data_IF_278349143872
#
_entry.id   IF_278349143872
#
_cell.length_a   1.000
_cell.length_b   1.000
_cell.length_c   1.000
_cell.angle_alpha   90.00
_cell.angle_beta   90.00
_cell.angle_gamma   90.00
#
_symmetry.space_group_name_H-M   'P 1'
#
loop_
_entity.id
_entity.type
_entity.pdbx_description
1 polymer ?
#
# COMPACT_ATOMS: atom_id res chain seq x y z
N UNK A 1 3.89 0.34 13.26
CA UNK A 1 5.42 -0.06 12.59
C UNK A 1 5.86 0.26 11.44
N UNK A 2 5.80 1.73 11.04
CA UNK A 2 6.04 1.58 9.09
C UNK A 2 6.04 3.12 8.95
N UNK A 3 7.35 3.30 7.87
CA UNK A 3 7.40 5.42 7.29
C UNK A 3 6.68 4.93 5.70
N UNK A 4 6.08 6.01 5.63
CA UNK A 4 5.76 6.83 4.55
C UNK A 4 6.91 7.14 3.58
N UNK A 5 7.35 6.58 2.30
CA UNK A 5 8.25 7.51 1.35
C UNK A 5 8.20 8.96 0.79
N UNK A 6 9.36 9.42 0.99
CA UNK A 6 8.88 10.37 0.43
C UNK A 6 9.05 10.83 -0.59
N UNK A 7 8.20 11.86 -1.13
CA UNK A 7 8.19 12.39 -2.52
C UNK A 7 8.61 12.51 -3.94
N UNK A 8 9.99 12.56 -3.29
CA UNK A 8 11.51 12.58 -4.71
C UNK A 8 11.90 10.90 -4.69
N UNK A 9 10.95 10.36 -3.70
CA UNK A 9 11.73 8.34 -4.44
C UNK A 9 11.18 8.22 -5.51
N UNK A 10 11.46 7.29 -6.89
CA UNK A 10 11.04 6.58 -7.50
C UNK A 10 10.61 5.27 -6.87
N UNK A 11 8.99 4.59 -6.86
CA UNK A 11 9.04 3.42 -6.67
C UNK A 11 8.34 2.46 -8.08
N UNK A 12 9.13 1.85 -8.70
CA UNK A 12 8.74 0.75 -9.83
C UNK A 12 8.96 2.09 -11.32
N UNK A 13 9.52 2.74 -11.32
CA UNK A 13 9.48 3.98 -12.35
C UNK A 13 8.21 4.79 -12.28
N UNK A 14 7.32 5.14 -10.75
CA UNK A 14 6.83 6.26 -10.74
C UNK A 14 7.57 6.89 -9.46
N UNK A 15 7.29 8.46 -9.35
CA UNK A 15 7.70 9.16 -8.40
C UNK A 15 6.43 9.15 -7.42
N UNK A 16 6.92 8.99 -6.19
CA UNK A 16 5.73 8.66 -4.69
C UNK A 16 5.42 10.32 -4.93
N UNK A 17 5.30 11.18 -5.32
CA UNK A 17 4.68 12.50 -5.61
C UNK A 17 3.28 12.29 -6.53
N UNK A 18 3.86 10.97 -7.61
CA UNK A 18 2.49 10.87 -8.78
C UNK A 18 1.92 10.34 -8.05
N UNK A 19 2.00 9.39 -6.76
CA UNK A 19 1.08 8.35 -6.30
C UNK A 19 0.23 9.01 -5.14
N UNK A 20 0.91 9.73 -4.43
CA UNK A 20 -0.03 10.42 -3.39
C UNK A 20 0.79 11.50 -3.30
N UNK A 21 -0.25 12.50 -2.24
CA UNK A 21 0.26 14.26 -1.89
C UNK A 21 0.99 14.23 -0.87
N UNK A 22 1.62 15.10 -0.27
CA UNK A 22 2.25 15.51 0.77
C UNK A 22 1.49 15.64 2.08
N UNK A 23 0.73 15.82 2.12
CA UNK A 23 -0.32 15.64 3.37
C UNK A 23 -1.01 14.39 3.23
N UNK A 24 -0.21 13.10 2.94
CA UNK A 24 -0.40 11.92 3.09
C UNK A 24 0.21 11.35 4.86
N UNK A 25 -1.04 11.08 5.28
CA UNK A 25 -0.92 10.66 6.82
C UNK A 25 -1.27 9.12 7.31
N UNK A 26 -0.53 8.53 8.04
CA UNK A 26 -1.17 7.21 8.73
C UNK A 26 -1.86 7.48 10.25
N UNK A 27 -2.70 7.62 10.31
CA UNK A 27 -3.05 7.89 11.99
C UNK A 27 -2.78 6.54 12.99
N UNK A 28 -2.85 6.41 14.13
CA UNK A 28 -2.37 5.61 14.98
C UNK A 28 -3.46 4.48 15.12
N UNK A 29 -4.67 4.45 14.50
CA UNK A 29 -5.87 4.03 14.62
C UNK A 29 -5.75 3.20 13.05
N UNK A 30 -4.65 3.49 12.12
CA UNK A 30 -4.62 2.62 10.88
C UNK A 30 -5.15 3.74 9.71
N UNK A 31 -6.07 4.44 10.30
CA UNK A 31 -7.15 5.40 9.15
C UNK A 31 -5.78 6.20 8.35
N UNK A 32 -5.86 6.28 7.17
CA UNK A 32 -5.51 6.65 6.06
C UNK A 32 -5.96 8.04 5.53
N UNK A 33 -5.35 9.10 5.75
CA UNK A 33 -5.45 10.92 5.77
C UNK A 33 -4.75 11.42 4.40
N UNK A 34 -5.63 12.71 4.00
CA UNK A 34 -4.59 13.15 2.50
C UNK A 34 -4.61 12.41 1.49
N UNK A 35 -4.17 12.89 0.60
CA UNK A 35 -3.88 12.73 -1.11
C UNK A 35 -3.76 11.87 -1.69
N UNK A 36 -4.35 9.96 -2.50
CA UNK A 36 -3.87 9.40 -3.02
C UNK A 36 -4.34 9.77 -4.80
N UNK A 37 -3.50 9.77 -5.26
CA UNK A 37 -3.95 10.15 -7.06
C UNK A 37 -3.93 8.97 -7.93
N UNK A 38 -5.01 9.43 -8.31
CA UNK A 38 -5.18 8.01 -9.90
C UNK A 38 -3.75 8.09 -10.70
N UNK A 39 -3.46 7.04 -10.86
CA UNK A 39 -1.80 7.09 -11.95
C UNK A 39 -2.39 6.39 -12.61
N UNK A 40 -1.65 6.32 -13.98
CA UNK A 40 -2.03 5.53 -15.31
C UNK A 40 -0.50 5.06 -15.60
N UNK A 41 -0.56 3.91 -16.82
CA UNK A 41 0.86 3.11 -16.85
C UNK A 41 1.78 3.35 -16.48
N UNK A 42 1.13 2.42 -15.15
CA UNK A 42 2.02 1.68 -14.05
C UNK A 42 2.45 0.53 -14.13
N UNK A 43 3.24 0.38 -15.57
CA UNK A 43 3.83 -0.76 -16.01
C UNK A 43 4.92 -1.72 -15.15
N UNK A 44 5.53 -1.16 -14.58
CA UNK A 44 6.62 -2.46 -13.68
C UNK A 44 5.95 -2.33 -12.40
N UNK A 45 4.52 -1.60 -11.88
CA UNK A 45 3.91 -2.32 -11.00
C UNK A 45 3.49 -3.95 -11.61
N UNK A 46 2.67 -4.04 -12.37
CA UNK A 46 2.32 -4.93 -12.76
C UNK A 46 2.33 -5.44 -14.63
N UNK A 47 2.38 -6.32 -14.74
CA UNK A 47 1.91 -7.09 -16.16
C UNK A 47 0.66 -7.27 -17.09
N UNK A 48 -0.53 -7.22 -15.77
CA UNK A 48 -1.75 -7.11 -16.17
C UNK A 48 -2.36 -5.65 -16.60
N UNK A 49 -2.57 -5.33 -17.79
CA UNK A 49 -3.20 -3.46 -18.23
C UNK A 49 -4.09 -3.22 -17.31
N UNK A 50 -4.92 -3.73 -16.77
CA UNK A 50 -6.14 -3.47 -15.82
C UNK A 50 -5.32 -2.96 -14.68
N UNK A 51 -4.39 -3.35 -14.03
CA UNK A 51 -3.80 -3.37 -12.73
C UNK A 51 -2.74 -2.10 -12.90
N UNK A 52 -2.29 -1.49 -14.06
CA UNK A 52 -1.38 -0.47 -13.98
C UNK A 52 -2.03 0.82 -14.11
N UNK A 53 -3.54 1.05 -13.82
CA UNK A 53 -4.42 2.02 -13.45
C UNK A 53 -4.72 1.95 -12.25
N UNK A 54 -4.60 3.36 -11.41
CA UNK A 54 -5.84 3.28 -10.31
C UNK A 54 -4.91 3.78 -8.87
N UNK A 55 -5.30 3.79 -8.03
CA UNK A 55 -4.62 4.30 -6.92
C UNK A 55 -3.88 3.32 -6.27
N UNK A 56 -2.89 4.00 -6.05
CA UNK A 56 -1.61 3.42 -5.15
C UNK A 56 -1.06 3.86 -3.94
N UNK A 57 -1.06 3.12 -2.79
CA UNK A 57 -0.59 3.68 -1.68
C UNK A 57 0.70 2.61 -0.81
N UNK A 58 2.14 3.47 -0.72
CA UNK A 58 3.18 2.42 -0.88
C UNK A 58 3.49 3.18 0.44
N UNK A 59 4.42 1.78 1.28
CA UNK A 59 4.63 2.05 2.56
C UNK A 59 5.80 1.16 2.90
N UNK A 60 6.47 1.24 4.13
CA UNK A 60 7.56 0.92 4.04
C UNK A 60 8.15 0.04 5.60
N UNK A 61 7.59 -1.17 5.93
CA UNK A 61 7.55 -1.32 7.41
C UNK A 61 8.65 -1.30 7.74
N UNK A 62 8.55 -1.09 8.96
CA UNK A 62 9.79 -0.97 10.20
C UNK A 62 10.40 -2.52 10.65
N UNK A 63 9.09 -3.37 11.17
CA UNK A 63 9.52 -4.47 11.28
C UNK A 63 9.89 -5.61 10.12
N UNK A 64 10.48 -6.47 10.51
CA UNK A 64 10.97 -7.76 9.79
C UNK A 64 10.64 -8.69 10.79
N UNK A 65 10.70 -10.07 9.64
CA UNK A 65 10.20 -11.20 9.98
C UNK A 65 10.69 -12.18 8.37
N UNK A 66 10.11 -13.30 8.74
CA UNK A 66 10.37 -14.71 7.21
C UNK A 66 9.02 -14.20 6.28
N UNK A 67 8.28 -14.54 7.49
CA UNK A 67 7.10 -14.68 6.30
C UNK A 67 5.74 -13.15 6.35
N UNK A 68 5.06 -12.86 5.25
CA UNK A 68 4.17 -11.48 5.57
C UNK A 68 3.32 -12.17 4.69
N UNK A 69 1.57 -11.95 5.34
CA UNK A 69 0.27 -12.09 4.55
C UNK A 69 -0.23 -10.24 4.48
N UNK A 70 -1.12 -10.40 3.43
CA UNK A 70 -1.73 -8.71 2.66
C UNK A 70 -2.96 -9.83 2.97
N UNK A 71 -3.69 -9.12 3.50
CA UNK A 71 -5.37 -9.10 3.23
C UNK A 71 -6.16 -7.80 2.88
N UNK A 72 -6.97 -8.19 1.78
CA UNK A 72 -7.93 -7.47 1.29
C UNK A 72 -9.10 -7.68 1.78
N UNK A 73 -9.86 -6.43 3.03
CA UNK A 73 -11.15 -7.19 3.12
C UNK A 73 -11.13 -7.76 3.99
N UNK A 74 -10.28 -8.32 4.73
CA UNK A 74 -9.99 -9.81 5.57
C UNK A 74 -9.64 -10.80 5.18
N UNK A 75 -9.44 -11.02 3.21
CA UNK A 75 -9.33 -12.06 3.00
C UNK A 75 -7.74 -12.35 2.09
N UNK A 76 -6.81 -12.62 1.99
CA UNK A 76 -5.70 -12.91 1.34
C UNK A 76 -5.92 -13.31 -0.22
N UNK A 77 -5.71 -12.75 -0.57
CA UNK A 77 -5.27 -13.06 -2.59
C UNK A 77 -4.57 -14.23 -3.10
N UNK A 78 -4.92 -15.13 -3.71
CA UNK A 78 -3.80 -15.70 -4.05
C UNK A 78 -2.46 -14.99 -4.08
N UNK A 79 -1.44 -16.55 -3.93
CA UNK A 79 0.13 -15.98 -3.20
C UNK A 79 0.00 -14.60 -2.59
N UNK A 80 -0.62 -14.13 -1.22
CA UNK A 80 -0.78 -13.15 -0.62
C UNK A 80 -0.81 -13.71 0.85
N UNK A 81 -0.84 -15.04 0.69
CA UNK A 81 -0.01 -15.96 2.12
C UNK A 81 0.41 -16.29 2.51
N UNK A 82 1.11 -16.11 3.53
CA UNK A 82 2.64 -16.55 4.14
C UNK A 82 3.56 -16.80 3.20
N UNK A 83 3.70 -15.33 1.65
CA UNK A 83 5.16 -15.07 1.20
C UNK A 83 5.89 -14.75 1.52
N UNK A 84 7.08 -14.64 0.99
CA UNK A 84 8.66 -14.42 1.49
C UNK A 84 8.33 -12.57 2.12
N UNK A 85 8.81 -12.15 3.43
CA UNK A 85 9.00 -11.27 3.87
C UNK A 85 9.81 -10.35 2.73
N UNK A 86 8.34 -8.70 2.75
CA UNK A 86 9.04 -7.56 1.65
C UNK A 86 8.92 -6.74 2.66
N UNK A 87 10.03 -5.58 2.93
CA UNK A 87 9.07 -4.88 4.18
C UNK A 87 9.07 -3.51 3.15
N UNK A 88 8.97 -3.16 1.53
CA UNK A 88 8.55 -2.59 0.55
C UNK A 88 7.52 -2.94 0.20
N UNK A 89 6.50 -2.42 0.54
CA UNK A 89 5.24 -2.70 -0.29
C UNK A 89 4.08 -1.81 -0.90
N UNK A 90 3.89 -1.61 -1.93
CA UNK A 90 2.87 -0.81 -2.87
C UNK A 90 1.42 -1.61 -2.63
N UNK A 91 0.19 -1.51 -2.25
CA UNK A 91 -1.09 -1.31 -2.52
C UNK A 91 -1.57 -1.08 -3.59
N UNK A 92 -2.68 -1.45 -4.19
CA UNK A 92 -3.61 -1.22 -5.27
C UNK A 92 -4.60 -1.01 -4.42
N UNK A 93 -5.41 -0.18 -4.17
CA UNK A 93 -6.48 0.50 -3.29
C UNK A 93 -7.81 1.28 -4.02
N UNK A 94 -8.42 1.09 -3.45
CA UNK A 94 -10.08 2.04 -3.72
C UNK A 94 -11.30 2.12 -2.54
N UNK A 95 -12.14 3.02 -3.31
CA UNK A 95 -12.93 3.60 -2.36
C UNK A 95 -13.52 2.10 -1.51
N UNK A 96 -13.64 1.59 0.16
CA UNK A 96 -13.77 0.84 0.87
C UNK A 96 -13.12 -0.20 0.89
N UNK A 97 -12.07 -0.22 0.66
CA UNK A 97 -10.81 -1.34 0.78
C UNK A 97 -10.16 -0.57 2.61
N UNK A 98 -10.13 -2.01 3.34
CA UNK A 98 -9.16 -2.33 4.02
C UNK A 98 -8.29 -3.09 3.85
N UNK A 99 -7.45 -3.09 4.62
CA UNK A 99 -5.89 -4.42 4.50
C UNK A 99 -5.07 -3.73 5.11
N UNK A 100 -5.18 -5.33 5.72
CA UNK A 100 -4.21 -6.15 7.11
C UNK A 100 -2.94 -6.57 6.46
N UNK A 101 -1.81 -6.27 7.37
CA UNK A 101 -0.78 -6.87 6.96
C UNK A 101 0.09 -7.96 8.30
N UNK A 102 0.09 -8.78 8.21
CA UNK A 102 0.45 -9.61 8.77
C UNK A 102 1.91 -10.18 9.06
N UNK A 103 2.82 -10.09 9.83
CA UNK A 103 4.17 -10.66 10.11
C UNK A 103 4.48 -11.82 10.99
N UNK A 104 5.06 -12.87 10.31
CA UNK A 104 5.07 -14.19 11.06
C UNK A 104 3.93 -14.09 11.93
N UNK A 105 2.45 -14.08 11.25
CA UNK A 105 1.12 -14.75 11.55
C UNK A 105 1.01 -13.73 12.58
N UNK A 106 1.23 -12.46 12.37
CA UNK A 106 1.06 -11.52 13.44
C UNK A 106 0.87 -9.96 13.25
N UNK A 107 -0.76 -9.79 13.62
CA UNK A 107 -0.88 -8.77 12.44
C UNK A 107 -0.48 -7.31 12.85
N UNK A 108 0.24 -6.83 12.09
CA UNK A 108 1.70 -5.16 12.33
C UNK A 108 0.23 -4.10 11.75
N UNK A 109 -0.47 -3.96 11.40
CA UNK A 109 -1.13 -2.64 10.48
C UNK A 109 -2.26 -3.25 9.81
N UNK A 110 -3.47 -2.61 10.34
CA UNK A 110 -4.78 -2.35 9.32
C UNK A 110 -4.92 -0.93 8.82
N UNK A 111 -4.74 -1.20 7.76
CA UNK A 111 -5.51 0.48 6.99
C UNK A 111 -6.30 0.40 6.54
N UNK A 112 -6.99 1.38 6.12
CA UNK A 112 -8.64 1.89 6.03
C UNK A 112 -8.50 3.49 5.09
N UNK A 113 -9.06 3.42 4.43
CA UNK A 113 -9.13 4.39 3.26
C UNK A 113 -10.37 5.72 3.16
N UNK A 114 -11.18 5.37 4.51
CA UNK A 114 -12.50 6.29 4.10
C UNK A 114 -12.43 7.47 4.42
N UNK A 115 -11.36 8.21 4.30
CA UNK A 115 -10.98 9.66 4.56
C UNK A 115 -9.66 10.49 4.13
N UNK A 116 -9.61 9.69 2.48
CA UNK A 116 -8.73 10.07 1.62
C UNK A 116 -9.37 10.76 0.99
N UNK A 117 -8.70 11.74 0.28
CA UNK A 117 -8.90 12.28 -0.99
C UNK A 117 -8.57 12.00 -2.13
N UNK A 118 -9.40 11.48 -2.79
CA UNK A 118 -9.49 10.64 -4.26
C UNK A 118 -9.17 11.57 -5.51
N UNK A 119 -8.13 11.93 -5.58
CA UNK A 119 -7.01 12.94 -6.70
C UNK A 119 -7.16 12.31 -8.48
#
# INVERSE_FOLDING_TARGET
>A
MMTLYSGGQSLLGKRVSSLVGNDLKVLADGSVVGTIKKVTGYTQFSSKKEEQSGYYFPFKLTKTGTTMTLKKNGVAGEGKEDMAFDPEIILRVSRGDAFTVEVDDSPVVTFNFKNVTWA
#
